data_IF_314182970058
#
_entry.id   IF_314182970058
#
_cell.length_a   1.000
_cell.length_b   1.000
_cell.length_c   1.000
_cell.angle_alpha   90.00
_cell.angle_beta   90.00
_cell.angle_gamma   90.00
#
_symmetry.space_group_name_H-M   'P 1'
#
loop_
_entity.id
_entity.type
_entity.pdbx_description
1 polymer ?
#
# COMPACT_ATOMS: atom_id res chain seq x y z
N UNK A 1 15.09 12.98 -26.06
CA UNK A 1 13.87 12.91 -24.70
C UNK A 1 13.85 14.52 -24.56
N UNK A 2 11.94 14.30 -24.80
CA UNK A 2 11.72 16.02 -24.93
C UNK A 2 11.42 15.89 -23.04
N UNK A 3 12.47 16.39 -22.22
CA UNK A 3 12.77 16.80 -21.02
C UNK A 3 11.17 17.33 -20.36
N UNK A 4 10.97 18.33 -21.21
CA UNK A 4 9.70 19.12 -20.67
C UNK A 4 8.49 18.50 -20.63
N UNK A 5 7.83 17.54 -21.53
CA UNK A 5 7.14 16.43 -21.20
C UNK A 5 7.44 15.57 -20.46
N UNK A 6 8.49 15.03 -20.15
CA UNK A 6 8.56 14.09 -18.99
C UNK A 6 8.28 14.95 -17.42
N UNK A 7 8.77 15.98 -17.33
CA UNK A 7 8.51 17.17 -16.30
C UNK A 7 7.15 17.26 -16.09
N UNK A 8 6.56 17.55 -17.33
CA UNK A 8 4.93 17.61 -16.87
C UNK A 8 4.10 16.94 -16.66
N UNK A 9 4.69 15.44 -17.36
CA UNK A 9 3.67 14.38 -17.03
C UNK A 9 4.27 13.66 -15.62
N UNK A 10 5.75 14.04 -15.40
CA UNK A 10 5.84 13.67 -13.58
C UNK A 10 4.79 14.63 -12.45
N UNK A 11 4.91 16.14 -13.02
CA UNK A 11 4.28 17.10 -12.34
C UNK A 11 2.90 16.97 -12.39
N UNK A 12 1.97 16.34 -12.86
CA UNK A 12 0.71 15.98 -13.23
C UNK A 12 0.28 14.90 -12.49
N UNK A 13 0.89 13.72 -12.09
CA UNK A 13 0.76 12.46 -11.25
C UNK A 13 1.23 12.49 -10.46
N UNK A 14 2.27 13.59 -9.47
CA UNK A 14 2.72 13.85 -8.45
C UNK A 14 1.12 15.03 -7.96
N UNK A 15 0.89 15.88 -8.61
CA UNK A 15 -0.26 16.81 -8.48
C UNK A 15 -1.72 15.73 -8.05
N UNK A 16 -2.09 14.70 -9.28
CA UNK A 16 -3.09 13.77 -8.78
C UNK A 16 -2.78 13.44 -8.01
N UNK A 17 -1.71 13.23 -7.70
CA UNK A 17 -1.70 12.08 -6.21
C UNK A 17 -1.57 12.70 -4.83
N UNK A 18 -1.29 13.88 -4.71
CA UNK A 18 -1.34 15.05 -3.47
C UNK A 18 -2.90 15.76 -3.71
N UNK A 19 -3.45 15.66 -4.54
CA UNK A 19 -4.99 16.29 -4.79
C UNK A 19 -6.02 15.02 -3.85
N UNK A 20 -5.56 13.99 -4.11
CA UNK A 20 -6.36 12.78 -3.44
C UNK A 20 -6.07 12.61 -2.19
N UNK A 21 -4.88 13.25 -1.52
CA UNK A 21 -4.33 12.93 -0.28
C UNK A 21 -4.97 13.98 0.51
N UNK A 22 -4.69 15.40 -0.31
CA UNK A 22 -5.40 16.76 0.46
C UNK A 22 -6.96 16.49 0.15
N UNK A 23 -7.74 15.89 -0.58
CA UNK A 23 -9.23 15.46 -0.49
C UNK A 23 -9.26 14.68 0.62
N UNK A 24 -8.98 13.02 1.02
CA UNK A 24 -8.94 12.89 1.91
C UNK A 24 -8.54 13.30 3.67
N UNK A 25 -7.69 14.38 3.69
CA UNK A 25 -7.13 15.67 4.85
C UNK A 25 -8.66 16.26 5.17
N UNK A 26 -8.92 17.15 3.88
CA UNK A 26 -9.91 18.14 4.51
C UNK A 26 -11.21 17.58 4.28
N UNK A 27 -11.63 16.56 3.74
CA UNK A 27 -12.75 16.27 3.83
C UNK A 27 -13.00 15.35 4.84
N UNK A 28 -11.83 14.78 6.07
CA UNK A 28 -11.93 13.77 7.40
C UNK A 28 -11.76 14.99 8.36
N UNK A 29 -12.57 14.41 9.74
CA UNK A 29 -12.30 14.96 10.64
C UNK A 29 -11.10 14.65 11.95
N UNK A 30 -10.29 15.79 12.09
CA UNK A 30 -9.45 15.06 12.98
C UNK A 30 -10.25 14.50 14.42
N UNK A 31 -9.54 13.60 14.84
CA UNK A 31 -10.70 13.14 16.44
C UNK A 31 -9.19 12.90 18.06
N UNK A 32 -8.18 12.74 17.02
CA UNK A 32 -7.12 12.80 18.33
C UNK A 32 -5.52 12.92 17.14
N UNK A 33 -4.58 13.17 18.28
CA UNK A 33 -3.35 13.41 17.59
C UNK A 33 -2.93 12.69 18.74
N UNK A 34 -2.13 11.73 18.60
CA UNK A 34 -0.67 10.47 19.25
C UNK A 34 0.61 11.39 18.83
N UNK A 35 1.32 11.84 19.07
CA UNK A 35 2.13 12.69 19.12
C UNK A 35 2.58 13.32 17.80
N UNK A 36 3.23 13.00 16.82
CA UNK A 36 2.91 13.37 15.64
C UNK A 36 2.20 12.93 14.57
N UNK A 37 1.19 12.24 14.78
CA UNK A 37 0.79 11.32 14.40
C UNK A 37 -0.85 11.48 14.30
N UNK A 38 -1.53 12.57 13.31
CA UNK A 38 -3.10 12.74 13.42
C UNK A 38 -3.77 11.74 13.05
N UNK A 39 -4.84 11.41 13.92
CA UNK A 39 -5.94 10.61 13.60
C UNK A 39 -7.06 11.34 13.24
N UNK A 40 -8.11 10.44 12.10
CA UNK A 40 -9.19 11.55 11.25
C UNK A 40 -9.75 10.45 11.23
N UNK A 41 -11.19 11.19 10.51
CA UNK A 41 -12.15 10.09 10.12
C UNK A 41 -12.84 10.89 9.26
N UNK A 42 -13.56 10.29 8.38
CA UNK A 42 -13.82 10.22 7.41
C UNK A 42 -15.74 9.60 6.99
N UNK A 43 -15.67 8.46 7.66
CA UNK A 43 -16.81 8.31 7.97
C UNK A 43 -17.89 7.89 6.60
N UNK A 44 -17.23 6.83 5.85
CA UNK A 44 -18.17 6.37 4.07
C UNK A 44 -18.53 4.85 4.76
N UNK A 45 -18.55 4.13 6.18
CA UNK A 45 -19.21 3.05 6.57
C UNK A 45 -18.09 1.76 5.94
N UNK A 46 -17.06 2.59 5.76
CA UNK A 46 -15.86 1.39 5.69
C UNK A 46 -14.96 0.63 6.25
N UNK A 47 -14.98 -0.12 6.69
CA UNK A 47 -14.37 -0.99 8.05
C UNK A 47 -12.41 -0.61 7.86
N UNK A 48 -12.37 0.23 7.21
CA UNK A 48 -10.71 0.32 6.86
C UNK A 48 -10.21 1.77 7.13
N UNK A 49 -9.11 2.05 6.78
CA UNK A 49 -8.19 3.21 7.45
C UNK A 49 -7.06 3.76 6.30
N UNK A 50 -6.75 4.38 5.98
CA UNK A 50 -5.54 5.50 4.95
C UNK A 50 -4.41 6.03 5.60
N UNK A 51 -3.48 5.38 5.37
CA UNK A 51 -2.11 6.27 5.97
C UNK A 51 -1.71 7.32 4.59
N UNK A 52 -2.01 8.11 5.28
CA UNK A 52 -1.25 9.47 4.19
C UNK A 52 0.00 9.46 3.60
N UNK A 53 0.37 8.78 2.59
CA UNK A 53 1.42 8.38 2.26
C UNK A 53 2.09 10.04 0.97
N UNK A 54 1.83 11.05 1.64
CA UNK A 54 1.71 12.43 0.88
C UNK A 54 3.38 13.29 1.34
N UNK A 55 3.41 14.32 0.36
CA UNK A 55 4.55 15.20 1.09
C UNK A 55 3.80 16.06 2.29
N UNK A 56 2.82 16.60 1.88
CA UNK A 56 2.01 17.86 2.56
C UNK A 56 1.42 17.02 4.07
N UNK A 57 0.65 16.09 4.16
CA UNK A 57 0.00 15.55 4.89
C UNK A 57 0.15 14.28 5.65
N UNK A 58 1.62 13.99 5.65
CA UNK A 58 2.53 12.92 5.94
C UNK A 58 2.18 12.93 7.50
N UNK A 59 2.12 11.87 8.00
CA UNK A 59 1.57 11.53 9.47
C UNK A 59 0.42 11.84 9.75
N UNK A 60 -0.35 11.44 8.88
CA UNK A 60 -1.92 11.05 8.90
C UNK A 60 -2.64 9.67 8.75
N UNK A 61 -3.51 9.09 9.59
CA UNK A 61 -4.71 8.02 9.05
C UNK A 61 -5.67 8.52 9.06
N UNK A 62 -6.39 8.39 8.45
CA UNK A 62 -7.81 8.51 7.81
C UNK A 62 -8.89 6.96 7.93
N UNK A 63 -9.21 7.17 8.76
CA UNK A 63 -10.25 6.23 8.99
C UNK A 63 -11.53 6.06 8.10
N UNK A 64 -11.99 4.95 7.83
CA UNK A 64 -13.12 5.13 6.63
C UNK A 64 -14.43 5.26 7.18
N UNK A 65 -14.18 4.18 8.83
CA UNK A 65 -15.63 4.20 9.68
C UNK A 65 -15.44 5.03 10.83
N UNK A 66 -16.52 5.57 11.43
CA UNK A 66 -16.74 5.73 12.91
C UNK A 66 -15.94 5.43 13.82
N UNK A 67 -15.90 3.86 13.59
CA UNK A 67 -15.14 2.75 14.46
C UNK A 67 -13.59 2.85 14.67
N UNK A 68 -12.52 3.14 15.60
CA UNK A 68 -11.56 3.38 15.43
C UNK A 68 -11.18 1.53 15.74
N UNK A 69 -10.96 0.93 14.99
CA UNK A 69 -10.02 -0.81 15.00
C UNK A 69 -8.68 -0.58 15.42
N UNK A 70 -9.00 -1.09 16.57
CA UNK A 70 -6.68 -0.78 16.73
C UNK A 70 -6.01 -1.62 16.11
N UNK A 71 -6.35 -3.23 15.56
CA UNK A 71 -5.58 -3.70 14.67
C UNK A 71 -5.24 -2.92 12.85
N UNK A 72 -6.52 -2.26 12.61
CA UNK A 72 -6.12 -1.80 10.91
C UNK A 72 -5.14 -0.01 11.83
N UNK A 73 -5.25 0.39 12.92
CA UNK A 73 -4.42 1.52 13.20
C UNK A 73 -3.21 1.12 13.53
N UNK A 74 -2.83 -0.13 13.66
CA UNK A 74 -1.31 -1.06 14.27
C UNK A 74 -0.96 -0.55 12.62
N UNK A 75 -1.35 -1.31 11.94
CA UNK A 75 -0.89 -1.42 10.42
C UNK A 75 -0.69 -0.04 9.39
N UNK A 76 -1.67 0.74 9.68
CA UNK A 76 -1.53 2.12 8.66
C UNK A 76 -0.20 2.95 9.54
N UNK A 77 -0.37 2.59 11.26
CA UNK A 77 0.74 3.29 11.70
C UNK A 77 2.51 2.51 10.97
N UNK A 78 2.57 1.05 10.38
CA UNK A 78 3.12 0.99 9.70
C UNK A 78 3.71 1.46 8.49
N UNK A 79 2.66 2.21 7.35
CA UNK A 79 2.81 2.55 6.59
C UNK A 79 3.73 3.93 6.67
N UNK A 80 3.36 4.84 7.63
CA UNK A 80 4.14 5.92 8.33
C UNK A 80 5.97 5.72 8.15
N UNK A 81 5.61 5.10 8.87
CA UNK A 81 7.10 5.03 8.84
C UNK A 81 8.42 3.95 7.72
N UNK A 82 7.36 3.94 6.71
CA UNK A 82 8.34 3.10 5.39
C UNK A 82 8.45 4.33 4.89
N UNK A 83 9.30 4.25 3.58
CA UNK A 83 10.39 5.68 3.08
C UNK A 83 8.80 5.59 1.89
N UNK A 84 9.23 6.71 1.13
CA UNK A 84 7.48 6.49 0.12
C UNK A 84 7.95 6.44 -0.83
N UNK A 85 8.10 4.81 -0.89
CA UNK A 85 8.48 4.64 -2.19
C UNK A 85 7.22 5.04 -3.40
N UNK A 86 6.36 5.36 -3.38
CA UNK A 86 5.10 5.49 -4.37
C UNK A 86 5.46 6.74 -5.17
N UNK A 87 6.28 7.64 -4.37
CA UNK A 87 7.18 8.98 -5.18
C UNK A 87 7.82 8.78 -6.21
N UNK A 88 8.76 7.48 -5.75
CA UNK A 88 10.11 6.98 -6.20
C UNK A 88 9.19 5.75 -7.62
N UNK A 89 8.07 5.60 -7.53
CA UNK A 89 7.09 4.96 -8.45
C UNK A 89 6.97 5.56 -9.37
N UNK A 90 6.07 6.66 -9.19
CA UNK A 90 5.02 7.85 -10.22
C UNK A 90 6.06 8.34 -10.96
N UNK A 91 7.34 8.49 -10.27
CA UNK A 91 8.78 9.21 -11.11
C UNK A 91 9.21 8.40 -12.07
N UNK A 92 9.48 7.60 -11.91
CA UNK A 92 9.66 6.05 -12.90
C UNK A 92 8.70 6.16 -13.72
N UNK A 93 7.31 5.62 -13.54
CA UNK A 93 6.38 5.49 -14.55
C UNK A 93 6.36 6.21 -15.06
N UNK A 94 5.85 7.90 -14.89
CA UNK A 94 6.02 9.66 -15.69
C UNK A 94 6.84 9.34 -16.23
N UNK A 95 8.38 8.84 -16.50
CA UNK A 95 9.75 9.11 -16.84
C UNK A 95 9.51 8.09 -18.02
N UNK A 96 8.51 7.30 -17.39
CA UNK A 96 8.80 5.86 -18.62
C UNK A 96 7.49 6.29 -19.68
N UNK A 97 6.62 6.65 -19.49
CA UNK A 97 5.52 6.56 -20.61
C UNK A 97 6.18 7.18 -21.96
N UNK A 98 6.72 8.25 -22.01
CA UNK A 98 6.54 8.63 -22.99
C UNK A 98 8.05 8.07 -24.08
N UNK A 99 8.29 6.70 -23.75
CA UNK A 99 9.50 5.87 -24.55
C UNK A 99 9.05 4.80 -24.98
N UNK A 100 8.16 3.98 -24.08
CA UNK A 100 7.21 3.07 -25.22
C UNK A 100 6.98 1.90 -23.82
N UNK A 101 5.46 1.85 -24.64
CA UNK A 101 4.83 0.81 -24.17
C UNK A 101 4.80 -0.94 -23.76
N UNK A 102 5.91 -1.14 -24.19
CA UNK A 102 6.89 -2.34 -24.13
C UNK A 102 7.79 -2.44 -22.68
N UNK A 103 8.10 -0.93 -22.69
CA UNK A 103 8.99 -1.01 -21.07
C UNK A 103 7.89 -0.39 -19.60
N UNK A 104 6.75 -0.14 -19.86
CA UNK A 104 5.46 0.28 -19.17
C UNK A 104 4.92 -0.55 -18.77
N UNK A 105 4.94 -1.61 -19.35
CA UNK A 105 4.32 -3.09 -19.00
C UNK A 105 5.01 -3.86 -17.32
N UNK A 106 6.64 -3.99 -17.69
CA UNK A 106 7.51 -4.66 -16.84
C UNK A 106 7.62 -3.38 -15.37
N UNK A 107 7.13 -2.39 -15.62
CA UNK A 107 7.38 -1.09 -14.77
C UNK A 107 6.07 -0.80 -14.05
N UNK A 108 5.27 -1.35 -14.45
CA UNK A 108 3.85 -1.90 -13.79
C UNK A 108 4.01 -2.92 -12.64
N UNK A 109 4.88 -4.40 -13.53
CA UNK A 109 4.60 -5.15 -12.43
C UNK A 109 5.85 -4.99 -11.57
N UNK A 110 7.20 -3.97 -11.57
CA UNK A 110 7.55 -3.52 -10.41
C UNK A 110 6.85 -3.10 -9.03
N UNK A 111 6.17 -1.44 -9.87
CA UNK A 111 4.98 -0.95 -8.88
C UNK A 111 3.96 -1.78 -8.01
N UNK A 112 3.60 -3.07 -8.96
CA UNK A 112 2.96 -3.83 -7.82
C UNK A 112 3.84 -4.65 -7.50
N UNK A 113 5.25 -5.23 -6.97
CA UNK A 113 5.55 -6.01 -6.31
C UNK A 113 6.46 -4.86 -5.05
N UNK A 114 6.74 -3.88 -5.39
CA UNK A 114 6.56 -2.48 -4.25
C UNK A 114 5.71 -2.68 -3.70
N UNK A 115 4.41 -2.69 -3.85
CA UNK A 115 3.24 -2.16 -3.47
C UNK A 115 2.73 -3.40 -2.45
N UNK A 116 2.94 -4.69 -2.86
CA UNK A 116 3.13 -5.77 -1.86
C UNK A 116 3.92 -5.94 -0.90
N UNK A 117 5.35 -5.18 -0.86
CA UNK A 117 6.02 -4.82 -0.13
C UNK A 117 5.96 -3.99 1.26
N UNK A 118 5.26 -2.96 0.70
CA UNK A 118 5.03 -1.68 1.51
C UNK A 118 3.66 -2.38 2.73
N UNK A 119 2.77 -3.46 2.17
CA UNK A 119 1.80 -4.05 2.63
C UNK A 119 2.47 -4.97 4.00
N UNK A 120 2.93 -5.61 3.28
CA UNK A 120 3.85 -6.85 4.02
C UNK A 120 4.73 -6.05 5.55
N UNK A 121 5.71 -5.10 4.71
CA UNK A 121 6.35 -4.27 6.16
C UNK A 121 5.57 -3.61 6.61
N UNK A 122 4.18 -3.02 6.21
CA UNK A 122 2.95 -2.79 7.54
C UNK A 122 2.44 -3.55 8.18
N UNK A 123 1.99 -4.65 7.73
CA UNK A 123 1.87 -5.99 8.74
C UNK A 123 3.43 -6.17 9.64
N UNK A 124 4.04 -6.92 9.07
CA UNK A 124 5.34 -7.02 10.00
C UNK A 124 5.86 -5.76 11.25
N UNK A 125 5.51 -4.41 10.71
CA UNK A 125 5.30 -3.35 11.94
C UNK A 125 4.84 -3.58 13.12
N UNK A 126 3.00 -3.84 12.72
CA UNK A 126 1.79 -3.97 13.28
C UNK A 126 2.61 -5.38 14.30
N UNK A 127 2.28 -6.56 13.60
CA UNK A 127 3.15 -7.58 14.20
C UNK A 127 4.31 -7.41 15.02
N UNK A 128 5.26 -7.25 15.21
CA UNK A 128 6.67 -7.37 16.22
C UNK A 128 6.74 -6.42 17.30
N UNK A 129 5.85 -5.02 17.09
CA UNK A 129 5.66 -4.28 17.84
C UNK A 129 4.41 -4.28 19.17
N UNK A 130 3.42 -4.91 18.09
CA UNK A 130 2.13 -4.86 19.09
C UNK A 130 1.13 -6.68 18.87
N UNK A 131 2.22 -7.53 18.38
CA UNK A 131 1.63 -8.81 18.48
C UNK A 131 0.47 -9.55 17.47
N UNK A 132 -0.23 -7.69 16.15
CA UNK A 132 -1.21 -7.94 15.75
C UNK A 132 -1.00 -8.96 14.30
N UNK A 133 -1.76 -10.12 13.96
CA UNK A 133 -1.48 -10.64 12.58
C UNK A 133 -3.04 -10.11 11.87
N UNK A 134 -2.60 -10.08 10.34
CA UNK A 134 -3.99 -10.00 9.87
C UNK A 134 -4.43 -11.00 9.98
N UNK A 135 -6.17 -10.66 9.80
CA UNK A 135 -7.46 -11.91 9.82
C UNK A 135 -8.04 -11.50 9.23
N UNK A 136 -8.92 -12.43 8.24
CA UNK A 136 -9.36 -13.02 6.74
C UNK A 136 -9.98 -14.48 7.35
N UNK A 137 -11.45 -14.66 6.79
CA UNK A 137 -11.84 -15.84 6.01
C UNK A 137 -11.48 -16.43 4.32
N UNK A 138 -10.91 -15.41 4.09
CA UNK A 138 -10.41 -15.79 2.54
C UNK A 138 -9.52 -17.38 2.75
N UNK A 139 -10.04 -18.20 1.94
CA UNK A 139 -9.27 -19.61 1.55
C UNK A 139 -8.36 -19.74 0.39
N UNK A 140 -6.82 -20.46 0.56
CA UNK A 140 -6.03 -20.69 -0.60
C UNK A 140 -7.31 -21.38 -1.44
N UNK A 141 -6.87 -20.43 -2.83
CA UNK A 141 -7.53 -21.37 -4.38
C UNK A 141 -6.44 -22.52 -4.47
N UNK A 142 -7.10 -23.80 -4.88
CA UNK A 142 -6.59 -24.89 -5.26
C UNK A 142 -5.49 -24.79 -6.73
N UNK A 143 -6.53 -23.99 -7.94
CA UNK A 143 -5.86 -23.38 -8.96
C UNK A 143 -4.50 -22.88 -8.91
N UNK A 144 -3.43 -22.55 -9.33
CA UNK A 144 -2.26 -22.32 -9.82
C UNK A 144 -2.96 -20.67 -10.64
N UNK A 145 -3.21 -20.55 -11.26
CA UNK A 145 -3.67 -19.46 -12.56
C UNK A 145 -4.77 -18.91 -11.32
N UNK A 146 -5.30 -19.32 -10.44
CA UNK A 146 -6.04 -18.61 -9.35
C UNK A 146 -5.59 -17.88 -8.32
N UNK A 147 -4.24 -18.51 -8.19
CA UNK A 147 -3.68 -18.21 -6.98
C UNK A 147 -2.68 -16.79 -7.62
N UNK A 148 -2.41 -17.27 -9.22
CA UNK A 148 -1.60 -15.90 -9.56
C UNK A 148 -2.71 -14.75 -10.03
N UNK A 149 -3.67 -15.47 -9.78
CA UNK A 149 -4.38 -14.00 -10.51
C UNK A 149 -4.95 -12.96 -8.96
N UNK A 150 -5.02 -13.71 -8.29
CA UNK A 150 -5.15 -13.01 -6.73
C UNK A 150 -4.16 -12.31 -6.47
N UNK A 151 -2.90 -12.50 -6.91
CA UNK A 151 -1.78 -11.89 -6.46
C UNK A 151 -1.72 -10.38 -7.44
N UNK A 152 -1.98 -10.93 -8.71
CA UNK A 152 -1.92 -9.77 -9.94
C UNK A 152 -2.95 -8.79 -9.51
N UNK A 153 -4.19 -8.93 -9.22
CA UNK A 153 -5.36 -8.33 -9.25
C UNK A 153 -5.85 -7.30 -7.60
N UNK A 154 -5.38 -8.33 -7.04
CA UNK A 154 -5.62 -7.80 -5.44
C UNK A 154 -4.55 -6.76 -5.33
N UNK A 155 -5.11 -5.25 -4.62
CA UNK A 155 -4.16 -4.44 -4.27
C UNK A 155 -3.11 -4.66 -3.49
N UNK A 156 -3.00 -5.89 -2.27
CA UNK A 156 -2.32 -6.20 -1.36
C UNK A 156 -1.92 -7.68 -1.50
N UNK A 157 -0.63 -8.18 -0.68
CA UNK A 157 -0.25 -9.42 -1.03
C UNK A 157 -1.64 -10.25 -0.98
N UNK A 158 -2.33 -11.12 -1.15
CA UNK A 158 -3.28 -12.25 -1.01
C UNK A 158 -3.82 -12.19 0.33
N UNK A 159 -5.00 -12.49 0.80
CA UNK A 159 -5.15 -12.40 2.45
C UNK A 159 -5.12 -13.75 2.54
N UNK A 160 -5.35 -14.95 1.86
CA UNK A 160 -4.57 -16.10 2.63
C UNK A 160 -3.27 -16.32 2.51
N UNK A 161 -2.55 -15.73 1.85
CA UNK A 161 -0.72 -15.43 2.43
C UNK A 161 -0.64 -14.78 3.65
N UNK A 162 -1.44 -13.70 3.55
CA UNK A 162 -0.93 -12.79 4.97
C UNK A 162 -1.83 -13.61 6.49
N UNK A 163 -2.40 -14.57 6.59
CA UNK A 163 -2.42 -15.07 7.56
C UNK A 163 -1.20 -16.26 8.11
N UNK A 164 -0.68 -17.05 7.28
CA UNK A 164 0.62 -18.15 7.43
C UNK A 164 1.55 -17.13 7.88
N UNK A 165 2.08 -18.28 9.40
CA UNK A 165 3.06 -17.83 9.51
C UNK A 165 4.30 -17.16 9.18
N UNK A 166 4.96 -17.98 8.16
CA UNK A 166 6.06 -17.69 7.31
C UNK A 166 5.59 -16.00 6.50
N UNK A 167 4.45 -15.56 6.00
CA UNK A 167 3.95 -14.26 5.92
C UNK A 167 5.20 -13.47 6.94
N UNK A 168 5.06 -12.94 8.18
CA UNK A 168 5.56 -12.46 9.07
C UNK A 168 6.95 -12.81 9.66
N UNK A 169 7.48 -14.03 8.72
CA UNK A 169 9.19 -14.25 9.12
C UNK A 169 9.94 -13.56 8.27
N UNK A 170 10.71 -12.70 9.47
CA UNK A 170 11.78 -11.69 8.42
C UNK A 170 12.79 -12.31 7.74
N UNK A 171 12.99 -13.54 7.39
CA UNK A 171 14.08 -14.46 6.54
C UNK A 171 13.23 -14.53 5.36
N UNK A 172 11.51 -14.83 5.03
CA UNK A 172 11.19 -14.57 4.29
C UNK A 172 10.34 -13.19 3.34
N UNK A 173 11.06 -13.33 1.84
CA UNK A 173 10.46 -11.89 1.39
C UNK A 173 9.17 -12.29 0.46
N UNK A 174 8.68 -10.74 -0.15
CA UNK A 174 7.41 -11.22 -0.45
C UNK A 174 7.40 -11.80 -2.00
N UNK A 175 8.76 -11.72 -2.63
CA UNK A 175 9.04 -12.74 -3.55
C UNK A 175 8.81 -14.10 -3.40
N UNK A 176 9.68 -14.50 -2.44
CA UNK A 176 9.79 -15.74 -2.32
C UNK A 176 8.65 -16.26 -2.01
N UNK A 177 7.73 -15.97 -1.58
CA UNK A 177 6.14 -15.91 -0.99
C UNK A 177 5.33 -16.58 -2.05
N UNK A 178 5.27 -14.98 -2.96
CA UNK A 178 4.73 -14.96 -4.34
C UNK A 178 5.03 -16.79 -4.96
N UNK A 179 6.85 -16.43 -5.32
CA UNK A 179 6.76 -17.62 -5.73
C UNK A 179 6.84 -19.56 -5.73
N UNK A 180 6.55 -19.08 -4.06
CA UNK A 180 6.46 -21.14 -3.42
C UNK A 180 4.66 -20.50 -3.61
N UNK A 181 3.86 -20.04 -3.08
CA UNK A 181 2.87 -20.26 -3.34
C UNK A 181 2.36 -20.67 -4.79
N UNK A 182 2.48 -20.26 -5.72
CA UNK A 182 2.24 -20.57 -7.42
C UNK A 182 2.97 -22.03 -7.16
N UNK A 183 3.85 -22.37 -6.68
CA UNK A 183 4.64 -23.70 -7.48
C UNK A 183 4.17 -24.72 -6.12
N UNK A 184 3.73 -24.41 -5.01
CA UNK A 184 3.47 -25.80 -3.87
C UNK A 184 1.67 -26.10 -4.43
#
# INVERSE_FOLDING_TARGET
MNLELSLFNVAIVIAIYESFHAYLFYKSREIEKKGRISIRILNNEEENAIALNSFFFRNTIVFLSNEINEKILRHEEGHLKQPNYIYAFLLLVAALLPLSYIIAVPAVFIGKFLLWKMERDADLYAYRLYNVKYESDVFRPKSRIERLKAWIFDTHPPDYMRKIEEYYDKKMNILKLFIRDLFS
#
